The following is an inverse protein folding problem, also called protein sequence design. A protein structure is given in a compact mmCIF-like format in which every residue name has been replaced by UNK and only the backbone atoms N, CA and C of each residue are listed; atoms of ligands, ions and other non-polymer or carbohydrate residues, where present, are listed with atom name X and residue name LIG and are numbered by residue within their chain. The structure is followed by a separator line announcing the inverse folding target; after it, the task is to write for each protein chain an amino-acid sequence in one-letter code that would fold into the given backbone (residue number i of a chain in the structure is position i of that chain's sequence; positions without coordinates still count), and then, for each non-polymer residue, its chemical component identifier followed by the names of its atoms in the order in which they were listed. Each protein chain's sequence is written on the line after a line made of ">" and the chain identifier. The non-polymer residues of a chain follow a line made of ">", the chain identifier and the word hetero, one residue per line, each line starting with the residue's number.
data_IF_270066958179
#
_entry.id   IF_270066958179
#
_cell.length_a   1.000
_cell.length_b   1.000
_cell.length_c   1.000
_cell.angle_alpha   90.00
_cell.angle_beta   90.00
_cell.angle_gamma   90.00
#
_symmetry.space_group_name_H-M   'P 1'
#
loop_
_entity.id
_entity.type
_entity.pdbx_description
1 polymer ?
#
# COMPACT_ATOMS: atom_id res chain seq x y z
N UNK A 1 -13.16 -12.16 5.48
CA UNK A 1 -13.53 -13.34 5.10
C UNK A 1 -12.36 -13.92 4.31
N UNK A 2 -11.88 -13.61 3.12
CA UNK A 2 -10.61 -14.22 2.50
C UNK A 2 -9.66 -14.03 2.98
N UNK A 3 -9.01 -12.74 3.77
CA UNK A 3 -7.91 -13.31 4.91
C UNK A 3 -7.84 -14.37 5.92
N UNK A 4 -8.81 -13.99 6.26
CA UNK A 4 -8.95 -15.23 7.48
C UNK A 4 -8.97 -16.75 6.56
N UNK A 5 -9.64 -17.00 5.56
CA UNK A 5 -9.38 -18.45 4.85
C UNK A 5 -8.16 -18.13 4.04
N UNK A 6 -7.17 -17.60 3.98
CA UNK A 6 -6.00 -17.77 3.66
C UNK A 6 -4.91 -17.97 4.83
N UNK A 7 -5.31 -17.06 6.26
CA UNK A 7 -4.15 -17.49 6.73
C UNK A 7 -4.43 -18.73 7.67
N UNK A 8 -5.84 -19.21 7.93
CA UNK A 8 -6.20 -19.98 8.53
C UNK A 8 -6.30 -21.10 7.44
N UNK A 9 -6.66 -21.67 6.24
CA UNK A 9 -6.67 -22.30 5.76
C UNK A 9 -5.46 -22.82 4.86
N UNK A 10 -4.43 -22.14 4.35
CA UNK A 10 -3.32 -22.16 4.21
C UNK A 10 -2.07 -22.91 5.11
N UNK A 11 -2.49 -22.83 6.07
CA UNK A 11 -1.40 -22.94 7.40
C UNK A 11 -2.05 -24.88 7.26
N UNK A 12 -3.21 -24.53 7.72
CA UNK A 12 -3.84 -26.24 7.83
C UNK A 12 -3.69 -27.10 6.89
N UNK A 13 -3.41 -26.54 5.40
CA UNK A 13 -2.92 -27.08 4.16
C UNK A 13 -1.19 -27.33 4.42
N UNK A 14 -0.59 -26.72 5.42
CA UNK A 14 0.47 -26.93 5.23
C UNK A 14 0.90 -28.13 6.22
N UNK A 15 0.23 -28.35 7.15
CA UNK A 15 0.15 -29.03 8.28
C UNK A 15 -0.29 -30.53 7.83
N UNK A 16 -1.20 -30.59 6.97
CA UNK A 16 -2.36 -32.08 6.81
C UNK A 16 -0.90 -33.03 5.99
N UNK A 17 -1.42 -34.20 6.60
CA UNK A 17 -1.43 -35.56 6.03
C UNK A 17 -2.50 -35.41 4.47
N UNK A 18 -1.19 -36.47 3.90
CA UNK A 18 -1.34 -36.59 2.46
C UNK A 18 -2.75 -36.92 2.12
N UNK A 19 -3.32 -37.51 2.86
CA UNK A 19 -4.78 -37.75 2.76
C UNK A 19 -5.66 -37.32 2.35
N UNK A 20 -5.47 -36.00 3.11
CA UNK A 20 -6.31 -35.01 2.66
C UNK A 20 -6.14 -33.58 2.14
N UNK A 21 -4.87 -33.79 1.29
CA UNK A 21 -4.01 -32.70 0.73
C UNK A 21 -5.09 -32.56 -0.70
N UNK A 22 -5.45 -33.69 -1.55
CA UNK A 22 -6.24 -33.45 -2.68
C UNK A 22 -7.70 -32.73 -2.04
N UNK A 23 -7.91 -32.76 -0.77
CA UNK A 23 -9.89 -32.46 -0.56
C UNK A 23 -9.33 -30.84 -0.19
N UNK A 24 -8.26 -30.46 0.28
CA UNK A 24 -7.78 -29.23 0.72
C UNK A 24 -7.26 -28.65 -0.58
N UNK A 25 -6.45 -29.04 -1.10
CA UNK A 25 -6.69 -28.37 -2.68
C UNK A 25 -7.87 -28.00 -3.47
N UNK A 26 -8.48 -29.04 -4.06
CA UNK A 26 -10.21 -28.58 -4.32
C UNK A 26 -10.68 -27.40 -3.46
N UNK A 27 -10.61 -27.63 -2.13
CA UNK A 27 -11.44 -26.28 -1.91
C UNK A 27 -10.94 -25.18 -2.09
N UNK A 28 -9.45 -25.21 -1.98
CA UNK A 28 -8.61 -24.10 -1.78
C UNK A 28 -8.71 -22.98 -3.51
N UNK A 29 -8.72 -24.48 -4.37
CA UNK A 29 -9.05 -23.74 -6.15
C UNK A 29 -10.46 -23.23 -6.18
N UNK A 30 -11.73 -23.79 -5.63
CA UNK A 30 -12.77 -23.41 -5.80
C UNK A 30 -13.00 -22.04 -5.34
N UNK A 31 -12.29 -21.23 -3.83
CA UNK A 31 -12.35 -20.73 -3.30
C UNK A 31 -11.56 -19.43 -3.58
N UNK A 32 -10.52 -20.03 -4.68
CA UNK A 32 -9.41 -18.82 -5.07
C UNK A 32 -10.29 -18.67 -6.60
N UNK A 33 -11.05 -19.54 -6.94
CA UNK A 33 -11.71 -19.20 -8.20
C UNK A 33 -12.60 -18.08 -8.14
N UNK A 34 -13.49 -18.22 -6.85
CA UNK A 34 -14.68 -17.54 -6.45
C UNK A 34 -13.86 -16.32 -6.27
N UNK A 35 -13.15 -16.21 -5.92
CA UNK A 35 -12.51 -14.27 -5.35
C UNK A 35 -11.93 -14.00 -6.50
N UNK A 36 -11.16 -14.27 -7.67
CA UNK A 36 -10.52 -13.87 -8.70
C UNK A 36 -11.36 -13.66 -9.88
N UNK A 37 -12.56 -14.63 -10.16
CA UNK A 37 -13.42 -14.79 -11.25
C UNK A 37 -14.34 -14.06 -11.12
N UNK A 38 -14.96 -13.75 -10.24
CA UNK A 38 -16.30 -13.26 -9.71
C UNK A 38 -16.34 -12.08 -8.53
N UNK A 39 -15.56 -12.32 -7.67
CA UNK A 39 -15.41 -11.17 -6.51
C UNK A 39 -14.65 -9.65 -6.67
N UNK A 40 -13.22 -10.46 -7.49
CA UNK A 40 -12.76 -9.49 -8.02
C UNK A 40 -12.90 -8.42 -9.42
N UNK A 41 -13.63 -9.64 -10.00
CA UNK A 41 -13.97 -9.20 -11.40
C UNK A 41 -15.03 -8.11 -11.07
N UNK A 42 -15.96 -8.55 -10.58
CA UNK A 42 -17.14 -7.97 -10.44
C UNK A 42 -17.14 -6.55 -9.61
N UNK A 43 -16.08 -6.23 -8.89
CA UNK A 43 -15.93 -4.96 -7.34
C UNK A 43 -14.93 -4.35 -8.84
N UNK A 44 -13.89 -5.06 -9.55
CA UNK A 44 -13.90 -3.87 -10.63
C UNK A 44 -13.99 -3.15 -11.64
N UNK A 45 -15.02 -4.01 -12.36
CA UNK A 45 -15.72 -3.72 -12.93
C UNK A 45 -16.81 -2.25 -12.51
N UNK A 46 -17.43 -2.68 -11.29
CA UNK A 46 -18.03 -1.49 -10.61
C UNK A 46 -16.97 -0.10 -10.01
N UNK A 47 -16.04 -0.57 -9.74
CA UNK A 47 -15.10 0.66 -8.95
C UNK A 47 -14.88 1.17 -10.49
N UNK A 48 -14.60 0.48 -11.51
CA UNK A 48 -14.04 1.22 -12.65
C UNK A 48 -15.21 2.29 -13.30
N UNK A 49 -16.31 1.59 -12.98
CA UNK A 49 -17.65 1.88 -13.50
C UNK A 49 -17.71 3.55 -13.05
N UNK A 50 -17.68 3.83 -11.15
CA UNK A 50 -18.34 4.85 -10.43
C UNK A 50 -17.18 5.83 -10.65
N UNK A 51 -15.48 5.43 -10.61
CA UNK A 51 -14.32 6.28 -10.58
C UNK A 51 -13.87 6.85 -12.17
N UNK A 52 -14.23 6.52 -13.39
CA UNK A 52 -14.17 6.23 -14.60
C UNK A 52 -14.09 8.24 -15.01
N UNK A 53 -15.10 9.12 -14.16
CA UNK A 53 -15.57 10.43 -14.50
C UNK A 53 -14.42 11.21 -13.77
N UNK A 54 -14.09 10.56 -12.25
CA UNK A 54 -13.28 11.12 -11.29
C UNK A 54 -12.09 11.21 -11.80
N UNK A 55 -11.40 10.08 -12.14
CA UNK A 55 -10.16 9.79 -12.75
C UNK A 55 -9.37 10.32 -13.86
N UNK A 56 -10.65 10.70 -14.86
CA UNK A 56 -10.11 11.57 -16.38
C UNK A 56 -9.82 12.75 -15.75
N UNK A 57 -10.84 13.16 -14.52
CA UNK A 57 -10.39 14.50 -14.20
C UNK A 57 -8.90 14.77 -13.32
N UNK A 58 -8.28 13.64 -12.89
CA UNK A 58 -6.87 13.94 -12.28
C UNK A 58 -7.54 14.28 -10.36
N UNK A 59 -9.00 14.11 -9.96
CA UNK A 59 -9.66 14.14 -9.26
C UNK A 59 -9.24 13.14 -8.14
N UNK A 60 -8.92 14.02 -6.86
CA UNK A 60 -8.43 13.03 -5.64
C UNK A 60 -10.06 12.31 -4.87
N UNK A 61 -9.98 10.92 -4.83
CA UNK A 61 -10.94 10.13 -4.03
C UNK A 61 -11.73 11.11 -2.73
N UNK A 62 -12.98 11.39 -2.59
CA UNK A 62 -13.39 12.24 -0.67
C UNK A 62 -12.86 11.57 -0.39
N UNK A 63 -12.62 11.86 0.73
CA UNK A 63 -12.40 11.36 2.05
C UNK A 63 -11.07 10.18 2.39
N UNK A 64 -9.95 10.35 1.08
CA UNK A 64 -9.17 9.33 1.09
C UNK A 64 -8.02 10.03 1.05
N UNK A 65 -7.06 9.99 1.83
CA UNK A 65 -5.69 10.94 1.53
C UNK A 65 -4.79 10.79 0.90
N UNK A 66 -4.22 11.55 -0.30
CA UNK A 66 -3.16 10.90 -1.33
C UNK A 66 -2.06 10.61 -0.76
N UNK A 67 -1.36 9.35 -1.60
CA UNK A 67 -0.14 9.40 -1.01
C UNK A 67 0.85 10.24 -0.80
N UNK A 68 0.75 11.27 -1.92
CA UNK A 68 1.53 12.63 -1.88
C UNK A 68 1.50 13.09 -1.09
N UNK A 69 0.34 13.28 -0.14
CA UNK A 69 0.79 14.44 0.93
C UNK A 69 1.27 13.50 2.55
N UNK A 70 1.71 11.87 2.00
CA UNK A 70 1.98 11.15 2.93
C UNK A 70 2.63 12.32 4.25
N UNK A 71 3.71 12.62 3.75
CA UNK A 71 5.41 13.31 4.63
C UNK A 71 4.80 14.71 5.36
N UNK A 72 3.62 15.34 4.43
CA UNK A 72 3.09 16.55 4.80
C UNK A 72 2.33 16.59 6.26
N UNK A 73 1.18 15.06 5.70
CA UNK A 73 0.35 14.73 6.91
C UNK A 73 1.16 13.79 8.03
N UNK A 74 1.86 12.83 7.32
CA UNK A 74 2.05 11.90 8.63
C UNK A 74 3.66 12.26 9.42
N UNK A 75 4.35 12.79 8.67
CA UNK A 75 5.70 13.01 9.20
C UNK A 75 6.11 13.95 9.59
N UNK A 76 5.97 15.57 8.58
CA UNK A 76 6.07 16.80 9.19
C UNK A 76 5.61 17.11 10.43
N UNK A 77 4.45 16.83 10.84
CA UNK A 77 4.00 17.20 12.36
C UNK A 77 4.57 16.74 13.34
N UNK A 78 5.25 15.38 12.95
CA UNK A 78 5.78 14.80 14.30
C UNK A 78 7.47 15.68 14.61
N UNK A 79 7.97 15.97 13.29
CA UNK A 79 9.40 16.58 13.49
C UNK A 79 9.50 17.82 13.09
N UNK A 80 7.93 18.05 13.31
CA UNK A 80 8.14 20.03 13.63
C UNK A 80 8.37 20.14 15.08
N UNK A 81 7.25 19.23 15.42
CA UNK A 81 7.33 19.18 17.49
C UNK A 81 8.65 18.22 17.91
N UNK A 82 9.55 18.17 17.12
CA UNK A 82 11.32 17.89 17.86
C UNK A 82 10.82 16.52 18.53
N UNK A 83 9.71 15.63 17.93
CA UNK A 83 9.86 13.81 18.07
C UNK A 83 10.21 13.05 16.50
N UNK A 84 11.32 12.11 17.20
CA UNK A 84 11.55 11.30 16.13
C UNK A 84 10.59 10.85 14.85
N UNK A 85 10.68 11.12 14.15
CA UNK A 85 9.74 9.65 13.28
C UNK A 85 10.50 9.04 11.95
N UNK A 86 10.20 7.55 12.46
CA UNK A 86 10.57 6.59 11.74
C UNK A 86 9.50 5.83 10.60
N UNK A 87 10.00 6.10 9.31
CA UNK A 87 9.39 5.52 8.35
C UNK A 87 9.58 4.27 7.51
N UNK A 88 9.22 2.97 8.13
CA UNK A 88 9.40 1.97 7.17
C UNK A 88 8.82 1.82 5.86
N UNK A 89 9.05 1.33 4.46
CA UNK A 89 8.34 1.66 3.38
C UNK A 89 9.09 -0.06 3.10
N UNK A 90 7.75 -0.93 3.58
CA UNK A 90 7.80 -2.23 2.65
C UNK A 90 6.46 -2.43 1.09
N UNK A 91 7.35 -2.28 0.10
CA UNK A 91 7.31 -2.27 -1.04
C UNK A 91 6.18 -3.65 -1.33
N UNK A 92 5.55 -3.92 -1.79
CA UNK A 92 4.15 -5.16 -2.25
C UNK A 92 3.39 -5.71 -0.51
N UNK A 93 3.51 -4.78 0.16
CA UNK A 93 3.26 -5.43 1.71
C UNK A 93 1.39 -5.69 1.60
N UNK A 94 1.10 -7.03 1.75
CA UNK A 94 -0.31 -7.14 1.35
C UNK A 94 -1.09 -7.00 2.68
N UNK A 95 -2.27 -6.29 1.86
CA UNK A 95 -3.50 -5.82 3.59
C UNK A 95 -3.51 -6.90 4.28
N UNK A 96 -3.69 -8.81 4.43
CA UNK A 96 -3.47 -9.18 4.71
C UNK A 96 -2.57 -9.43 6.44
N UNK A 97 -1.31 -9.81 5.40
CA UNK A 97 -0.28 -9.12 6.10
C UNK A 97 0.16 -7.66 7.22
N UNK A 98 0.18 -6.61 6.87
CA UNK A 98 -0.17 -5.65 7.65
C UNK A 98 -1.26 -5.08 8.52
N UNK A 99 -2.71 -5.94 8.12
CA UNK A 99 -3.20 -6.13 9.03
C UNK A 99 -2.72 -6.84 10.53
N UNK A 100 -2.51 -7.83 9.70
CA UNK A 100 -2.15 -8.57 11.02
C UNK A 100 -0.96 -8.27 11.76
N UNK A 101 0.16 -7.82 11.23
CA UNK A 101 0.95 -6.88 11.90
C UNK A 101 0.43 -5.62 12.94
N UNK A 102 -0.81 -5.17 12.61
CA UNK A 102 -1.00 -4.35 13.13
C UNK A 102 -1.85 -4.67 14.60
N UNK A 103 -2.46 -5.68 14.29
CA UNK A 103 -3.27 -6.65 15.36
C UNK A 103 -1.48 -6.72 16.88
N UNK A 104 -0.48 -7.60 16.10
CA UNK A 104 0.78 -8.13 17.11
C UNK A 104 1.17 -6.86 17.39
N UNK A 105 1.28 -5.66 17.10
CA UNK A 105 2.03 -4.67 17.52
C UNK A 105 1.13 -4.05 18.69
N UNK A 106 -0.69 -3.65 18.51
CA UNK A 106 -1.36 -3.76 19.80
C UNK A 106 -0.88 -4.77 20.80
N UNK A 107 -1.25 -6.33 20.31
CA UNK A 107 -0.99 -7.17 21.35
C UNK A 107 0.41 -7.06 22.42
N UNK A 108 1.54 -6.74 21.73
CA UNK A 108 2.85 -7.19 21.90
C UNK A 108 3.50 -5.99 22.73
N UNK A 109 3.47 -5.02 22.16
CA UNK A 109 3.87 -3.46 22.58
C UNK A 109 2.89 -2.56 23.55
N UNK A 110 3.23 -2.02 24.23
CA UNK A 110 2.45 -0.35 24.78
C UNK A 110 2.15 0.80 24.10
N UNK A 111 2.26 0.27 23.06
CA UNK A 111 2.09 1.63 21.75
C UNK A 111 0.72 1.20 21.48
N UNK A 112 0.15 2.29 20.90
CA UNK A 112 -1.25 2.26 19.65
C UNK A 112 -0.75 1.87 18.15
N UNK A 113 -1.17 1.00 17.73
CA UNK A 113 -0.98 0.90 15.89
C UNK A 113 -2.91 0.76 15.33
N UNK A 114 -2.57 1.70 14.18
CA UNK A 114 -3.92 1.98 13.25
C UNK A 114 -3.46 1.92 11.71
N UNK A 115 -4.38 0.92 11.20
CA UNK A 115 -4.27 0.54 9.99
C UNK A 115 -5.40 1.90 8.95
N UNK A 116 -4.89 2.47 8.18
CA UNK A 116 -5.27 3.51 7.26
C UNK A 116 -5.05 3.29 5.67
N UNK A 117 -5.71 3.64 4.53
CA UNK A 117 -6.12 3.46 3.23
C UNK A 117 -5.35 5.28 3.00
N UNK A 118 -4.33 4.88 1.92
CA UNK A 118 -4.05 6.22 0.69
C UNK A 118 -4.64 6.01 -0.52
N UNK A 119 -5.10 7.09 -1.19
CA UNK A 119 -4.91 7.01 -2.75
C UNK A 119 -3.82 6.95 -3.07
N UNK A 120 -3.62 5.93 -3.93
CA UNK A 120 -2.19 5.54 -4.90
C UNK A 120 -2.21 6.21 -5.65
N UNK A 121 -0.87 7.02 -6.36
CA UNK A 121 -0.57 7.78 -7.59
C UNK A 121 -1.11 6.86 -8.71
N UNK A 122 -1.27 7.71 -9.63
CA UNK A 122 -1.44 7.04 -10.98
C UNK A 122 -0.57 7.78 -12.07
N UNK A 123 0.53 6.30 -12.67
CA UNK A 123 0.94 5.16 -12.20
C UNK A 123 0.99 4.86 -10.93
N UNK A 124 0.22 3.61 -10.67
CA UNK A 124 0.50 2.66 -9.10
C UNK A 124 1.99 2.39 -9.06
N UNK A 125 2.81 2.55 -10.30
CA UNK A 125 4.62 1.54 -9.81
C UNK A 125 5.19 2.05 -9.40
N UNK A 126 5.72 1.65 -8.45
CA UNK A 126 7.23 1.81 -7.15
C UNK A 126 7.28 2.74 -7.83
N UNK A 127 8.39 3.43 -8.65
CA UNK A 127 8.73 4.90 -8.67
C UNK A 127 7.99 6.07 -8.43
N UNK A 128 6.68 5.81 -8.62
CA UNK A 128 5.84 7.23 -8.94
C UNK A 128 5.34 6.70 -7.36
N UNK A 129 5.14 6.22 -6.75
CA UNK A 129 5.04 5.79 -5.09
C UNK A 129 5.98 6.44 -4.39
N UNK A 130 7.40 5.55 -4.51
CA UNK A 130 8.03 6.14 -3.68
C UNK A 130 8.58 7.54 -4.07
N UNK A 131 8.39 8.11 -4.91
CA UNK A 131 8.52 9.82 -5.04
C UNK A 131 7.91 10.76 -4.62
N UNK A 132 6.36 9.73 -4.44
CA UNK A 132 5.23 10.77 -3.81
C UNK A 132 5.20 10.34 -2.37
N UNK A 133 5.78 9.42 -1.31
CA UNK A 133 6.10 9.60 -0.14
C UNK A 133 7.46 10.71 0.07
N UNK A 134 8.32 10.86 -0.40
CA UNK A 134 9.02 12.12 0.04
C UNK A 134 8.36 13.34 -0.01
N UNK A 135 9.01 14.43 0.79
CA UNK A 135 8.98 15.76 1.09
C UNK A 135 9.12 16.30 -0.63
N UNK A 136 7.96 17.38 -0.85
CA UNK A 136 8.15 17.60 -2.17
C UNK A 136 6.82 18.97 -2.20
N UNK A 137 6.55 19.63 -2.72
CA UNK A 137 5.85 20.60 -3.49
C UNK A 137 5.17 20.13 -4.78
N UNK A 138 6.10 19.92 -5.92
CA UNK A 138 5.77 19.37 -7.29
C UNK A 138 6.75 18.28 -7.12
N UNK A 139 5.41 17.77 -8.10
CA UNK A 139 6.83 15.78 -8.67
C UNK A 139 6.01 16.59 -10.18
N UNK A 140 7.05 15.77 -10.85
CA UNK A 140 7.06 15.80 -11.95
C UNK A 140 7.74 14.63 -12.81
N UNK A 141 7.21 14.40 -14.07
CA UNK A 141 7.29 13.48 -15.00
C UNK A 141 8.04 13.84 -16.07
N UNK A 142 9.15 13.49 -16.38
CA UNK A 142 10.23 14.11 -17.45
C UNK A 142 9.41 12.89 -18.42
N UNK A 143 10.28 13.60 -19.85
CA UNK A 143 9.39 13.04 -21.02
C UNK A 143 10.34 11.40 -21.05
N UNK A 144 11.31 11.25 -20.54
CA UNK A 144 11.94 9.70 -20.15
C UNK A 144 11.47 9.03 -19.25
N UNK A 145 10.32 9.15 -18.43
CA UNK A 145 9.83 8.97 -17.60
C UNK A 145 10.45 8.74 -16.33
N UNK A 146 11.41 9.55 -16.16
CA UNK A 146 11.64 9.93 -14.71
C UNK A 146 10.72 10.74 -13.88
N UNK A 147 10.72 10.74 -12.39
CA UNK A 147 10.24 10.90 -11.42
C UNK A 147 10.99 12.51 -10.79
N UNK A 148 10.14 13.57 -10.80
CA UNK A 148 11.28 15.15 -10.03
C UNK A 148 9.87 15.11 -8.67
N UNK A 149 11.14 15.27 -7.78
CA UNK A 149 10.23 16.63 -6.56
C UNK A 149 10.90 17.21 -6.72
N UNK A 150 10.68 18.69 -6.53
CA UNK A 150 11.05 19.74 -6.73
C UNK A 150 12.10 20.14 -7.62
N UNK A 151 12.50 19.24 -8.77
CA UNK A 151 13.42 19.42 -9.68
C UNK A 151 14.32 18.72 -9.92
N UNK A 152 14.49 17.69 -8.37
CA UNK A 152 15.15 16.44 -8.24
C UNK A 152 15.42 15.11 -8.62
N UNK A 153 15.79 14.70 -8.99
CA UNK A 153 16.07 12.83 -9.07
C UNK A 153 15.42 12.22 -7.62
N UNK A 154 14.39 11.53 -8.32
CA UNK A 154 14.07 10.45 -6.96
C UNK A 154 14.40 9.13 -6.84
N UNK A 155 15.36 8.93 -7.93
CA UNK A 155 15.92 7.95 -8.54
C UNK A 155 16.97 7.14 -7.41
N UNK A 156 16.73 5.85 -6.81
CA UNK A 156 17.69 5.13 -6.20
C UNK A 156 17.82 5.52 -4.59
N UNK A 157 18.58 5.00 -3.72
CA UNK A 157 18.58 5.71 -2.14
C UNK A 157 18.94 6.65 -2.30
N UNK A 158 19.94 6.69 -3.09
CA UNK A 158 21.30 8.47 -2.77
C UNK A 158 20.48 9.17 -3.00
N UNK A 159 19.71 9.67 -4.21
CA UNK A 159 18.87 10.87 -4.53
C UNK A 159 17.68 11.11 -2.96
N UNK A 160 16.95 9.94 -2.87
CA UNK A 160 16.16 10.14 -1.81
C UNK A 160 16.68 11.01 -1.01
N UNK A 161 17.91 10.17 -0.32
CA UNK A 161 18.60 10.44 1.04
C UNK A 161 18.81 12.51 1.12
N UNK A 162 18.94 12.59 -0.34
CA UNK A 162 19.55 14.06 -0.51
C UNK A 162 18.15 14.86 -0.33
N UNK A 163 16.97 14.36 -0.56
CA UNK A 163 15.87 15.15 -0.22
C UNK A 163 15.24 15.36 0.54
N UNK A 164 15.55 14.29 1.54
CA UNK A 164 15.67 14.04 3.15
C UNK A 164 16.25 14.89 4.03
N UNK A 165 17.43 15.01 3.24
CA UNK A 165 18.29 15.50 3.97
C UNK A 165 18.49 17.01 3.92
N UNK A 166 17.51 17.68 3.05
CA UNK A 166 17.50 19.56 2.93
C UNK A 166 16.00 19.92 3.88
N UNK A 167 15.46 18.98 4.42
CA UNK A 167 14.50 19.20 5.69
C UNK A 167 14.76 19.33 7.15
N UNK A 168 15.96 18.91 7.43
CA UNK A 168 16.72 18.83 9.02
C UNK A 168 17.15 19.95 8.71
#
# INVERSE_FOLDING_TARGET
>A
YYRLFHTSFGKSLKESSTVLEDLYKGVADYVEGLYKNWYLAELGNQWTTLISDEVKGGAALRDIAQQRAFYRLRVSPIVSAGTRAFVVVSDALRYEVAAQLTEELVRDTRGSAKITAVQSTFPSATKYGMAALLPHKKLEITDDMRVLADGESTDGTVARANILKRIN
#
